data_IF_630654202503
#
_entry.id   IF_630654202503
#
_cell.length_a   1.000
_cell.length_b   1.000
_cell.length_c   1.000
_cell.angle_alpha   90.00
_cell.angle_beta   90.00
_cell.angle_gamma   90.00
#
_symmetry.space_group_name_H-M   'P 1'
#
loop_
_entity.id
_entity.type
_entity.pdbx_description
1 polymer ?
#
# COMPACT_ATOMS: atom_id res chain seq x y z
N UNK A 1 9.29 -12.21 -18.09
CA UNK A 1 10.47 -11.56 -16.82
C UNK A 1 9.72 -12.19 -15.52
N UNK A 2 10.11 -13.39 -15.11
CA UNK A 2 10.09 -13.06 -13.75
C UNK A 2 8.93 -12.90 -12.56
N UNK A 3 7.80 -13.72 -12.72
CA UNK A 3 6.52 -13.53 -12.44
C UNK A 3 6.94 -13.77 -10.64
N UNK A 4 8.16 -14.41 -10.24
CA UNK A 4 7.97 -13.80 -8.94
C UNK A 4 8.59 -12.83 -8.15
N UNK A 5 9.30 -11.92 -9.06
CA UNK A 5 9.89 -10.62 -8.64
C UNK A 5 8.88 -9.93 -7.95
N UNK A 6 8.02 -10.17 -9.21
CA UNK A 6 6.35 -9.07 -8.63
C UNK A 6 5.77 -9.40 -7.93
N UNK A 7 5.52 -10.60 -7.50
CA UNK A 7 4.68 -11.12 -6.10
C UNK A 7 5.32 -10.34 -5.06
N UNK A 8 7.28 -10.29 -4.82
CA UNK A 8 7.57 -9.88 -3.89
C UNK A 8 7.58 -7.90 -3.75
N UNK A 9 7.93 -7.45 -4.91
CA UNK A 9 7.86 -6.34 -4.98
C UNK A 9 5.80 -5.81 -4.50
N UNK A 10 5.27 -6.60 -5.19
CA UNK A 10 3.90 -6.13 -4.39
C UNK A 10 4.00 -6.14 -3.06
N UNK A 11 4.47 -7.38 -2.31
CA UNK A 11 3.96 -7.23 -0.79
C UNK A 11 5.22 -6.22 -0.50
N UNK A 12 6.15 -6.09 -0.54
CA UNK A 12 7.04 -4.82 -0.22
C UNK A 12 5.90 -3.36 -0.33
N UNK A 13 5.63 -2.87 -1.70
CA UNK A 13 4.80 -2.02 -1.57
C UNK A 13 3.77 -2.07 -0.79
N UNK A 14 2.61 -3.29 -0.55
CA UNK A 14 1.80 -3.08 0.85
C UNK A 14 2.43 -2.40 1.98
N UNK A 15 3.48 -3.35 2.60
CA UNK A 15 3.99 -2.91 3.63
C UNK A 15 4.80 -1.71 3.65
N UNK A 16 5.41 -0.89 2.37
CA UNK A 16 5.87 0.30 2.94
C UNK A 16 4.17 1.49 2.43
N UNK A 17 3.30 0.64 1.92
CA UNK A 17 2.18 2.02 2.51
C UNK A 17 1.77 1.97 3.37
N UNK A 18 1.40 0.66 4.29
CA UNK A 18 0.65 0.37 5.35
C UNK A 18 2.20 1.86 6.26
N UNK A 19 3.26 0.84 6.45
CA UNK A 19 4.14 2.05 7.43
C UNK A 19 3.74 3.62 7.10
N UNK A 20 3.42 4.13 5.82
CA UNK A 20 3.14 5.75 5.65
C UNK A 20 1.99 5.62 5.93
N UNK A 21 0.49 5.01 6.01
CA UNK A 21 -0.37 4.67 7.16
C UNK A 21 -0.41 5.19 8.42
N UNK A 22 0.22 4.53 8.89
CA UNK A 22 0.48 4.18 10.14
C UNK A 22 1.15 5.52 10.89
N UNK A 23 2.05 5.96 10.33
CA UNK A 23 2.82 7.06 10.46
C UNK A 23 1.85 8.30 9.80
N UNK A 24 1.23 8.46 9.20
CA UNK A 24 0.14 9.30 8.67
C UNK A 24 -0.92 9.75 10.04
N UNK A 25 -1.49 8.40 10.26
CA UNK A 25 -2.41 8.58 11.44
C UNK A 25 -1.85 9.02 12.55
N UNK A 26 -0.62 8.40 13.22
CA UNK A 26 0.60 8.85 14.51
C UNK A 26 0.44 10.34 14.44
N UNK A 27 0.73 11.24 13.15
CA UNK A 27 1.13 12.67 13.30
C UNK A 27 -0.02 13.38 12.33
N UNK A 28 -1.65 12.71 12.30
CA UNK A 28 -2.47 13.21 12.22
C UNK A 28 -3.21 14.29 13.03
N UNK A 29 -2.94 13.86 14.54
CA UNK A 29 -3.43 14.72 15.31
C UNK A 29 -2.55 16.57 15.35
N UNK A 30 -1.54 16.45 15.21
CA UNK A 30 -0.62 17.46 14.51
C UNK A 30 -0.80 18.73 13.90
N UNK A 31 -0.86 17.66 12.35
CA UNK A 31 -1.14 18.33 11.47
C UNK A 31 -2.27 17.82 9.97
N UNK A 32 -3.25 18.05 9.84
CA UNK A 32 -4.50 17.57 9.62
C UNK A 32 -3.87 17.22 8.02
N UNK A 33 -2.95 18.11 7.44
CA UNK A 33 -2.64 17.77 6.24
C UNK A 33 -1.82 15.88 5.72
N UNK A 34 -1.18 15.31 7.24
CA UNK A 34 -1.27 14.21 7.05
C UNK A 34 -2.05 12.79 6.85
N UNK A 35 -3.16 13.57 7.60
CA UNK A 35 -4.46 12.74 6.85
C UNK A 35 -4.32 12.39 5.46
N UNK A 36 -4.35 13.29 4.60
CA UNK A 36 -3.92 13.28 3.07
C UNK A 36 -3.30 11.99 2.94
N UNK A 37 -1.85 12.18 3.26
CA UNK A 37 -0.89 10.81 3.40
C UNK A 37 -1.25 9.59 3.60
N UNK A 38 -2.56 9.60 5.05
CA UNK A 38 -3.01 8.10 5.59
C UNK A 38 -3.97 7.73 4.37
N UNK A 39 -5.19 8.48 3.59
CA UNK A 39 -5.68 8.68 2.52
C UNK A 39 -5.00 7.68 1.34
N UNK A 40 -3.72 8.72 1.00
CA UNK A 40 -2.86 7.76 -0.25
C UNK A 40 -2.20 6.92 0.17
N UNK A 41 -2.00 6.43 1.71
CA UNK A 41 -1.44 5.12 1.97
C UNK A 41 -2.20 4.48 1.61
N UNK A 42 -3.54 4.52 2.19
CA UNK A 42 -4.45 3.47 2.18
C UNK A 42 -5.20 2.88 0.62
N UNK A 43 -5.29 3.82 -0.46
CA UNK A 43 -5.58 3.57 -1.55
C UNK A 43 -4.65 3.16 -2.30
N UNK A 44 -3.29 3.21 -1.69
CA UNK A 44 -1.76 2.35 -2.62
C UNK A 44 -1.49 1.01 -1.89
N UNK A 45 -2.47 0.78 -0.73
CA UNK A 45 -2.64 -0.30 0.03
C UNK A 45 -3.37 -1.19 -1.19
N UNK A 46 -4.94 -0.69 -1.17
CA UNK A 46 -6.15 -1.16 -1.86
C UNK A 46 -5.59 -1.60 -3.44
N UNK A 47 -4.72 -0.42 -3.93
CA UNK A 47 -4.53 -1.26 -5.33
C UNK A 47 -3.69 -2.35 -5.37
N UNK A 48 -2.56 -2.61 -4.53
CA UNK A 48 -1.51 -3.41 -4.77
C UNK A 48 -2.02 -4.59 -4.43
N UNK A 49 -2.72 -4.78 -3.23
CA UNK A 49 -3.92 -5.85 -3.04
C UNK A 49 -4.74 -6.21 -4.03
N UNK A 50 -5.66 -5.28 -4.82
CA UNK A 50 -6.18 -5.86 -5.94
C UNK A 50 -5.11 -5.96 -7.05
N UNK A 51 -4.25 -5.84 -7.19
CA UNK A 51 -3.30 -5.70 -8.49
C UNK A 51 -2.71 -7.37 -7.71
N UNK A 52 -2.63 -8.17 -7.06
CA UNK A 52 -2.03 -9.19 -6.32
C UNK A 52 -3.47 -10.28 -6.45
N UNK A 53 -4.63 -9.79 -6.30
CA UNK A 53 -5.85 -10.70 -6.42
C UNK A 53 -5.97 -11.13 -8.03
N UNK A 54 -5.88 -9.77 -8.83
CA UNK A 54 -5.80 -10.26 -10.57
C UNK A 54 -5.01 -11.23 -10.74
N UNK A 55 -3.67 -10.78 -9.83
CA UNK A 55 -2.62 -12.02 -10.43
C UNK A 55 -2.81 -13.47 -10.65
N UNK A 56 -3.38 -13.54 -8.98
CA UNK A 56 -3.60 -14.71 -8.55
C UNK A 56 -5.29 -15.78 -9.17
N UNK A 57 -6.06 -14.50 -9.58
CA UNK A 57 -7.32 -15.28 -10.02
C UNK A 57 -6.90 -15.56 -11.74
N UNK A 58 -6.04 -14.59 -12.45
CA UNK A 58 -5.65 -15.16 -13.81
C UNK A 58 -4.59 -16.34 -13.89
N UNK A 59 -4.31 -17.25 -12.77
CA UNK A 59 -3.23 -18.03 -12.94
C UNK A 59 -4.59 -19.09 -12.06
#
# INVERSE_FOLDING_TARGET
>A
MNRKMNTIQNIVGVIFCFILFAVSMFYAEQNAFFILFGIAGLSGVSYFVFRMVKIALEN
#
